data_IF_432080890802
#
_entry.id   IF_432080890802
#
_cell.length_a   1.000
_cell.length_b   1.000
_cell.length_c   1.000
_cell.angle_alpha   90.00
_cell.angle_beta   90.00
_cell.angle_gamma   90.00
#
_symmetry.space_group_name_H-M   'P 1'
#
loop_
_entity.id
_entity.type
_entity.pdbx_description
1 polymer ?
#
# COMPACT_ATOMS: atom_id res chain seq x y z
N UNK A 1 16.27 27.91 -8.27
CA UNK A 1 16.37 27.74 -8.02
C UNK A 1 15.77 27.90 -7.58
N UNK A 2 15.51 27.16 -7.15
CA UNK A 2 15.70 27.24 -7.15
C UNK A 2 15.27 26.26 -7.38
N UNK A 3 15.09 26.20 -6.94
CA UNK A 3 15.22 25.66 -6.52
C UNK A 3 14.81 25.38 -6.53
N UNK A 4 14.79 25.20 -6.43
CA UNK A 4 14.63 24.78 -6.06
C UNK A 4 14.62 24.63 -5.31
N UNK A 5 14.76 24.71 -4.87
CA UNK A 5 14.64 24.15 -4.50
C UNK A 5 14.70 23.20 -3.99
N UNK A 6 14.24 23.51 -4.11
CA UNK A 6 13.82 23.22 -4.04
C UNK A 6 13.51 22.33 -4.29
N UNK A 7 13.25 22.11 -4.47
CA UNK A 7 13.16 21.12 -4.63
C UNK A 7 13.76 20.86 -4.84
N UNK A 8 14.30 20.42 -5.00
CA UNK A 8 14.69 20.15 -4.86
C UNK A 8 15.20 19.24 -5.13
N UNK A 9 15.29 19.04 -5.35
CA UNK A 9 15.38 18.42 -5.54
C UNK A 9 15.87 17.78 -6.43
N UNK A 10 15.96 18.26 -6.43
CA UNK A 10 15.91 17.92 -6.31
C UNK A 10 16.43 17.74 -6.53
N UNK A 11 16.53 17.71 -6.85
CA UNK A 11 16.81 17.03 -6.95
C UNK A 11 16.53 16.41 -7.10
N UNK A 12 16.47 16.05 -6.61
CA UNK A 12 16.43 15.29 -6.51
C UNK A 12 15.91 14.35 -6.67
N UNK A 13 16.08 14.31 -6.75
CA UNK A 13 15.94 13.26 -6.65
C UNK A 13 15.12 12.29 -6.44
N UNK A 14 15.15 12.26 -6.35
CA UNK A 14 14.44 12.01 -6.25
C UNK A 14 14.47 10.69 -6.22
N UNK A 15 14.94 10.56 -5.92
CA UNK A 15 15.38 9.13 -6.77
C UNK A 15 14.47 8.40 -7.09
N UNK A 16 14.73 8.96 -6.92
CA UNK A 16 13.88 8.60 -8.01
C UNK A 16 13.33 7.53 -7.22
N UNK A 17 12.50 7.64 -6.25
CA UNK A 17 11.34 6.54 -6.05
C UNK A 17 10.93 6.20 -7.40
N UNK A 18 11.13 4.72 -7.80
CA UNK A 18 10.08 4.03 -8.71
C UNK A 18 8.44 4.20 -8.21
N UNK A 19 7.59 4.39 -8.73
CA UNK A 19 6.13 4.45 -7.79
C UNK A 19 6.21 3.12 -7.66
N UNK A 20 5.74 2.73 -6.62
CA UNK A 20 4.95 1.66 -6.11
C UNK A 20 3.47 1.24 -6.03
N UNK A 21 3.20 0.37 -6.37
CA UNK A 21 1.44 -0.01 -6.19
C UNK A 21 1.28 0.43 -4.22
N UNK A 22 0.59 1.53 -4.40
CA UNK A 22 -0.63 1.53 -3.21
C UNK A 22 -1.59 1.77 -3.63
N UNK A 23 -2.53 1.63 -2.17
CA UNK A 23 -4.04 1.38 -2.14
C UNK A 23 -4.30 1.65 -0.68
N UNK A 24 -5.71 2.68 -0.39
CA UNK A 24 -6.18 2.58 0.96
C UNK A 24 -7.68 1.28 1.03
N UNK A 25 -7.37 0.42 1.88
CA UNK A 25 -8.97 -0.39 2.04
C UNK A 25 -9.48 0.05 3.34
N UNK A 26 -10.48 0.38 3.11
CA UNK A 26 -11.44 0.74 4.36
C UNK A 26 -12.57 -0.43 5.02
N UNK A 27 -12.03 -0.37 6.58
CA UNK A 27 -13.20 -1.49 7.20
C UNK A 27 -12.38 -2.81 7.59
N UNK A 28 -12.88 -4.03 8.61
CA UNK A 28 -12.30 -5.31 8.06
C UNK A 28 -12.34 -5.78 6.85
N UNK A 29 -13.21 -5.76 6.26
CA UNK A 29 -13.36 -6.77 5.10
C UNK A 29 -12.36 -5.96 4.18
N UNK A 30 -11.18 -4.92 4.39
CA UNK A 30 -10.14 -4.80 3.17
C UNK A 30 -11.20 -4.34 2.06
N UNK A 31 -11.83 -2.90 1.99
CA UNK A 31 -12.55 -2.58 0.50
C UNK A 31 -11.78 -1.87 0.15
N UNK A 32 -10.94 -2.14 -0.75
CA UNK A 32 -10.36 -1.50 -1.45
C UNK A 32 -11.16 -0.09 -2.31
N UNK A 33 -10.73 1.23 -1.48
CA UNK A 33 -11.70 2.34 -2.49
C UNK A 33 -10.89 3.44 -2.46
N UNK A 34 -9.50 3.24 -2.66
CA UNK A 34 -8.56 3.78 -4.17
C UNK A 34 -7.18 3.01 -4.23
N UNK A 35 -6.50 3.37 -5.26
CA UNK A 35 -5.86 3.18 -5.92
C UNK A 35 -4.62 4.11 -6.24
N UNK A 36 -3.12 4.03 -6.64
CA UNK A 36 -2.53 4.63 -7.10
C UNK A 36 -2.75 4.20 -8.63
N UNK A 37 -1.69 4.97 -9.62
CA UNK A 37 -2.04 4.42 -10.99
C UNK A 37 -1.00 3.09 -10.63
N UNK A 38 -0.33 2.95 -10.23
CA UNK A 38 0.82 1.83 -10.29
C UNK A 38 0.06 0.45 -9.76
N UNK A 39 -0.60 0.76 -8.87
CA UNK A 39 -1.81 -0.05 -8.42
C UNK A 39 -2.64 -0.57 -9.63
N UNK A 40 -3.57 0.62 -9.96
CA UNK A 40 -4.48 0.60 -11.18
C UNK A 40 -3.58 -0.55 -12.11
N UNK A 41 -2.77 -0.42 -12.47
CA UNK A 41 -1.70 -0.70 -13.75
C UNK A 41 -1.44 -2.42 -13.20
N UNK A 42 -1.50 -2.84 -11.42
CA UNK A 42 -0.93 -3.91 -11.62
C UNK A 42 -2.55 -4.52 -11.57
N UNK A 43 -3.32 -4.34 -10.63
CA UNK A 43 -4.66 -5.08 -10.17
C UNK A 43 -5.83 -4.64 -11.49
N UNK A 44 -5.78 -3.63 -12.25
CA UNK A 44 -6.73 -3.92 -13.04
C UNK A 44 -7.73 -2.44 -12.39
N UNK A 45 -8.15 -1.52 -12.37
CA UNK A 45 -9.27 -0.45 -12.41
C UNK A 45 -10.83 -1.27 -11.31
N UNK A 46 -10.82 -2.69 -11.99
CA UNK A 46 -12.20 -3.22 -11.17
C UNK A 46 -11.88 -3.28 -9.89
N UNK A 47 -10.63 -3.55 -9.34
CA UNK A 47 -10.55 -3.53 -7.96
C UNK A 47 -10.97 -2.97 -6.94
N UNK A 48 -11.05 -1.47 -7.77
CA UNK A 48 -11.61 -0.51 -6.60
C UNK A 48 -13.48 -1.27 -6.07
N UNK A 49 -13.73 -0.64 -5.34
CA UNK A 49 -14.68 -1.47 -4.69
C UNK A 49 -14.85 -2.85 -4.35
N UNK A 50 -13.98 -3.65 -4.52
CA UNK A 50 -14.09 -4.89 -3.83
C UNK A 50 -13.14 -4.83 -2.83
N UNK A 51 -13.17 -6.44 -1.77
CA UNK A 51 -12.67 -6.65 -1.27
C UNK A 51 -10.94 -7.14 -1.20
N UNK A 52 -10.40 -6.63 -0.48
CA UNK A 52 -8.84 -7.17 -0.85
C UNK A 52 -8.19 -8.70 -1.12
N UNK A 53 -9.06 -9.77 -0.55
CA UNK A 53 -8.87 -11.12 -0.85
C UNK A 53 -9.48 -11.33 -2.27
N UNK A 54 -10.29 -10.65 -2.45
CA UNK A 54 -11.20 -10.75 -4.28
C UNK A 54 -10.31 -10.23 -5.18
N UNK A 55 -9.91 -9.05 -4.98
CA UNK A 55 -9.08 -7.98 -6.17
C UNK A 55 -7.43 -8.61 -6.21
N UNK A 56 -6.88 -8.83 -5.06
CA UNK A 56 -6.03 -8.98 -5.11
C UNK A 56 -5.31 -10.47 -5.07
N UNK A 57 -5.90 -10.90 -6.39
CA UNK A 57 -5.73 -12.12 -6.47
C UNK A 57 -3.88 -12.34 -7.05
N UNK A 58 -3.42 -13.26 -6.09
CA UNK A 58 -1.62 -13.81 -6.66
C UNK A 58 -0.93 -13.38 -5.44
N UNK A 59 -1.93 -12.60 -4.69
CA UNK A 59 -1.13 -12.20 -3.08
C UNK A 59 -1.37 -13.44 -2.39
N UNK A 60 -0.14 -13.58 -1.68
CA UNK A 60 -0.32 -14.80 -0.85
C UNK A 60 -1.14 -14.79 0.75
N UNK A 61 -1.78 -15.50 1.35
CA UNK A 61 -2.41 -15.83 2.52
C UNK A 61 -1.75 -14.86 3.69
N UNK A 62 -0.63 -14.49 3.92
CA UNK A 62 0.15 -13.75 4.54
C UNK A 62 0.00 -12.40 4.74
N UNK A 63 -0.31 -11.89 3.44
CA UNK A 63 -0.45 -10.73 2.55
C UNK A 63 -2.36 -10.20 3.34
N UNK A 64 -3.08 -10.94 3.44
CA UNK A 64 -4.51 -10.78 4.09
C UNK A 64 -4.04 -10.39 5.54
N UNK A 65 -3.21 -11.78 5.81
CA UNK A 65 -3.45 -11.94 7.60
C UNK A 65 -2.70 -10.72 8.30
N UNK A 66 -2.02 -10.47 7.72
CA UNK A 66 -1.00 -8.87 7.74
C UNK A 66 -1.61 -7.68 8.12
N UNK A 67 -2.52 -7.38 6.60
CA UNK A 67 -3.75 -6.86 6.71
C UNK A 67 -4.43 -6.83 8.24
N UNK A 68 -5.37 -7.91 8.08
CA UNK A 68 -6.17 -7.95 9.48
C UNK A 68 -5.25 -8.02 10.43
N UNK A 69 -4.51 -8.04 10.80
CA UNK A 69 -3.31 -7.78 12.38
C UNK A 69 -3.43 -6.29 12.28
N UNK A 70 -2.72 -5.39 11.19
CA UNK A 70 -2.40 -4.30 11.33
C UNK A 70 -3.95 -3.62 11.96
N UNK A 71 -5.10 -3.92 10.98
CA UNK A 71 -6.21 -3.04 11.27
C UNK A 71 -6.67 -3.80 12.81
N UNK A 72 -6.63 -4.73 13.27
CA UNK A 72 -6.97 -5.03 14.73
C UNK A 72 -5.64 -4.63 15.76
N UNK A 73 -4.70 -4.37 15.56
CA UNK A 73 -3.67 -3.80 16.65
C UNK A 73 -3.16 -2.23 16.59
N UNK A 74 -3.74 -1.68 14.86
CA UNK A 74 -3.45 -0.51 15.21
C UNK A 74 -1.87 -0.24 14.64
N UNK A 75 -1.36 -1.64 14.49
CA UNK A 75 0.32 -1.10 14.87
C UNK A 75 0.77 -1.24 12.83
N UNK A 76 1.55 -0.75 12.27
CA UNK A 76 2.06 -1.23 11.03
C UNK A 76 2.99 -2.27 10.73
N UNK A 77 2.68 -2.83 9.98
CA UNK A 77 3.72 -3.97 9.93
C UNK A 77 3.99 -4.40 8.51
N UNK A 78 5.12 -5.30 8.14
CA UNK A 78 5.39 -5.76 6.69
C UNK A 78 5.95 -7.00 6.62
N UNK A 79 6.09 -7.90 4.99
CA UNK A 79 6.14 -8.85 5.01
C UNK A 79 6.48 -8.68 3.60
N UNK A 80 7.21 -10.18 3.51
CA UNK A 80 7.78 -10.26 1.74
C UNK A 80 6.40 -10.89 1.07
N UNK A 81 6.73 -10.89 0.07
CA UNK A 81 5.65 -11.24 -0.94
C UNK A 81 6.01 -11.38 -1.85
N UNK A 82 5.51 -12.75 -2.75
CA UNK A 82 5.57 -12.78 -4.32
C UNK A 82 4.80 -12.71 -4.98
N UNK A 83 4.94 -11.45 -6.13
CA UNK A 83 3.72 -11.38 -6.87
C UNK A 83 4.39 -11.10 -8.32
N UNK A 84 2.70 -11.21 -9.32
CA UNK A 84 3.33 -11.34 -10.97
C UNK A 84 4.52 -10.63 -10.85
N UNK A 85 4.92 -8.98 -10.50
CA UNK A 85 5.94 -8.44 -10.55
C UNK A 85 6.95 -8.40 -9.93
N UNK A 86 7.19 -9.98 -9.71
CA UNK A 86 8.27 -10.00 -8.74
C UNK A 86 8.60 -10.50 -7.24
N UNK A 87 9.64 -10.39 -6.39
CA UNK A 87 9.05 -10.03 -5.10
C UNK A 87 9.22 -8.63 -5.09
N UNK A 88 8.27 -8.58 -3.07
CA UNK A 88 7.94 -7.15 -2.94
C UNK A 88 7.97 -7.16 -1.64
N UNK A 89 8.23 -5.84 -1.07
CA UNK A 89 8.51 -5.91 0.32
C UNK A 89 7.09 -5.07 0.67
N UNK A 90 5.40 -6.03 1.45
CA UNK A 90 4.40 -5.82 1.30
C UNK A 90 4.64 -4.60 2.86
N UNK A 91 3.96 -3.62 2.54
CA UNK A 91 4.16 -2.33 3.90
C UNK A 91 2.34 -2.22 4.18
N UNK A 92 2.02 -2.37 5.54
CA UNK A 92 0.86 -2.09 5.73
C UNK A 92 0.92 -1.28 6.77
N UNK A 93 0.03 -0.08 7.02
CA UNK A 93 0.05 1.10 8.07
C UNK A 93 -1.56 1.28 8.28
N UNK A 94 -1.82 1.19 9.69
CA UNK A 94 -3.04 1.65 9.68
C UNK A 94 -3.62 2.92 9.84
N UNK A 95 -4.72 3.10 9.03
CA UNK A 95 -5.61 4.54 9.01
C UNK A 95 -6.23 4.55 10.87
N UNK A 96 -6.20 5.40 11.11
CA UNK A 96 -6.97 5.91 12.26
C UNK A 96 -7.48 7.07 12.73
N UNK A 97 -8.72 6.88 13.30
CA UNK A 97 -9.07 8.57 13.82
C UNK A 97 -8.37 9.49 14.65
N UNK A 98 -7.92 10.47 14.64
CA UNK A 98 -7.05 11.26 15.21
C UNK A 98 -7.43 11.41 16.66
N UNK A 99 -9.21 11.65 16.80
CA UNK A 99 -9.62 11.50 17.90
C UNK A 99 -10.01 10.24 18.81
N UNK A 100 -10.27 9.52 18.29
CA UNK A 100 -10.71 8.17 19.14
C UNK A 100 -9.38 6.97 18.98
N UNK A 101 -8.77 7.03 17.93
CA UNK A 101 -7.97 6.44 18.16
C UNK A 101 -8.44 4.75 17.22
N UNK A 102 -9.05 4.70 17.13
CA UNK A 102 -10.23 3.46 15.90
C UNK A 102 -9.15 3.31 14.96
N UNK A 103 -9.34 2.73 14.54
CA UNK A 103 -8.17 2.08 12.88
C UNK A 103 -9.97 1.43 12.27
N UNK A 104 -9.59 2.62 11.19
CA UNK A 104 -10.89 2.58 10.20
C UNK A 104 -10.66 1.75 8.85
N UNK A 105 -9.13 1.45 8.74
CA UNK A 105 -8.88 0.93 7.40
C UNK A 105 -6.98 1.10 7.29
N UNK A 106 -6.31 0.81 6.45
CA UNK A 106 -5.13 0.22 6.17
C UNK A 106 -5.13 0.83 5.04
N UNK A 107 -3.28 1.34 4.63
CA UNK A 107 -3.23 1.32 3.41
C UNK A 107 -1.70 0.41 3.54
N UNK A 108 -1.77 0.14 1.75
CA UNK A 108 -0.58 -0.63 1.36
C UNK A 108 0.19 -0.34 0.84
N UNK A 109 1.17 -0.61 0.46
CA UNK A 109 2.25 -0.51 -0.23
C UNK A 109 3.20 -1.81 -0.89
N UNK A 110 3.16 -1.79 -2.21
CA UNK A 110 3.78 -3.44 -2.79
C UNK A 110 5.40 -2.17 -3.20
N UNK A 111 6.42 -2.54 -2.21
CA UNK A 111 7.70 -1.49 -2.72
C UNK A 111 8.75 -2.78 -3.16
N UNK A 112 9.49 -2.15 -4.22
CA UNK A 112 10.87 -2.83 -4.83
C UNK A 112 11.18 -3.47 -3.82
N UNK A 113 11.61 -4.73 -3.72
CA UNK A 113 12.86 -5.24 -2.70
C UNK A 113 14.11 -4.57 -3.41
N UNK A 114 15.00 -3.86 -2.73
CA UNK A 114 16.23 -3.33 -3.21
C UNK A 114 17.07 -3.80 -3.11
N UNK A 115 17.63 -3.77 -4.44
CA UNK A 115 19.07 -4.43 -5.02
C UNK A 115 20.28 -3.83 -4.66
#
# INVERSE_FOLDING_TARGET
MSSDPSRPSADGPVPAATPAPAAFHLGAGHLIVHGNPEFLAAFGPDAIGQPAREALIGLPPKAFELMDLVFRTGKPGACRVTTALGPRRLVVAPRQDPETNETYGVTTHLRPIGA
#
